data_IF_639757459283
#
_entry.id   IF_639757459283
#
_cell.length_a   1.000
_cell.length_b   1.000
_cell.length_c   1.000
_cell.angle_alpha   90.00
_cell.angle_beta   90.00
_cell.angle_gamma   90.00
#
_symmetry.space_group_name_H-M   'P 1'
#
loop_
_entity.id
_entity.type
_entity.pdbx_description
1 polymer ?
#
# COMPACT_ATOMS: atom_id res chain seq x y z
N UNK A 1 -5.69 7.82 -15.52
CA UNK A 1 -7.27 7.92 -15.20
C UNK A 1 -7.94 6.50 -15.22
N UNK A 2 -8.32 5.76 -14.22
CA UNK A 2 -8.79 4.05 -13.88
C UNK A 2 -9.90 3.80 -14.79
N UNK A 3 -10.47 3.20 -15.57
CA UNK A 3 -12.31 3.71 -16.14
C UNK A 3 -11.92 2.10 -15.81
N UNK A 4 -13.18 1.61 -14.71
CA UNK A 4 -13.69 -0.06 -14.40
C UNK A 4 -13.87 -0.42 -13.39
N UNK A 5 -14.80 -1.54 -12.71
CA UNK A 5 -14.86 -2.00 -11.68
C UNK A 5 -13.65 -2.00 -11.04
N UNK A 6 -13.80 -2.21 -9.94
CA UNK A 6 -12.65 -2.43 -8.92
C UNK A 6 -13.09 -3.11 -8.12
N UNK A 7 -12.49 -4.47 -7.11
CA UNK A 7 -12.83 -5.16 -6.57
C UNK A 7 -12.62 -4.50 -5.52
N UNK A 8 -13.22 -4.53 -4.32
CA UNK A 8 -13.01 -3.75 -3.24
C UNK A 8 -11.70 -4.36 -2.38
N UNK A 9 -11.23 -5.46 -2.40
CA UNK A 9 -9.77 -5.99 -1.88
C UNK A 9 -8.41 -5.16 -2.63
N UNK A 10 -8.43 -4.11 -3.52
CA UNK A 10 -7.57 -3.90 -4.16
C UNK A 10 -7.14 -2.15 -3.91
N UNK A 11 -8.40 -1.96 -3.25
CA UNK A 11 -8.10 -0.18 -2.49
C UNK A 11 -6.78 -0.07 -2.06
N UNK A 12 -6.45 -0.87 -0.90
CA UNK A 12 -5.08 -0.52 -0.65
C UNK A 12 -3.77 -0.43 -1.27
N UNK A 13 -3.88 -0.73 -2.49
CA UNK A 13 -2.94 -0.98 -3.64
C UNK A 13 -3.30 0.18 -4.28
N UNK A 14 -3.73 1.08 -4.67
CA UNK A 14 -4.46 2.02 -5.14
C UNK A 14 -4.16 3.40 -4.37
N UNK A 15 -4.08 3.57 -2.81
CA UNK A 15 -3.49 4.37 -2.16
C UNK A 15 -2.29 4.44 -1.91
N UNK A 16 -1.52 3.50 -1.53
CA UNK A 16 0.05 3.44 -1.34
C UNK A 16 0.73 3.39 -2.76
N UNK A 17 -0.05 3.29 -4.15
CA UNK A 17 0.41 3.78 -5.41
C UNK A 17 0.65 5.63 -5.56
N UNK A 18 -0.45 6.42 -5.01
CA UNK A 18 -0.75 7.54 -5.04
C UNK A 18 -0.43 8.21 -4.25
N UNK A 19 0.20 7.96 -3.20
CA UNK A 19 1.11 8.10 -2.04
C UNK A 19 2.45 7.65 -1.54
N UNK A 20 3.65 8.70 -2.37
CA UNK A 20 5.07 7.97 -2.29
C UNK A 20 5.73 8.27 -0.65
N UNK A 21 5.18 8.99 0.08
CA UNK A 21 5.58 9.30 1.40
C UNK A 21 5.25 7.61 2.32
N UNK A 22 3.66 7.65 2.56
CA UNK A 22 3.16 6.18 3.10
C UNK A 22 3.92 5.14 2.39
N UNK A 23 4.10 4.86 1.39
CA UNK A 23 5.00 3.73 0.38
C UNK A 23 6.08 3.74 1.21
N UNK A 24 7.14 5.01 1.57
CA UNK A 24 8.53 4.99 2.29
C UNK A 24 8.27 4.27 3.70
N UNK A 25 7.48 4.92 4.92
CA UNK A 25 6.92 4.81 5.78
C UNK A 25 6.74 3.00 6.41
N UNK A 26 5.62 2.34 4.91
CA UNK A 26 5.25 0.81 5.03
C UNK A 26 6.43 -0.22 4.98
N UNK A 27 7.56 0.65 4.07
CA UNK A 27 8.37 -0.24 3.86
C UNK A 27 10.05 -0.16 4.87
N UNK A 28 9.84 0.64 5.32
CA UNK A 28 10.98 0.71 6.63
C UNK A 28 9.99 -0.22 7.56
N UNK A 29 8.88 -0.40 8.12
CA UNK A 29 8.32 -1.89 9.18
C UNK A 29 8.70 -2.39 8.25
N UNK A 30 9.61 -2.99 7.21
CA UNK A 30 9.45 -4.49 6.73
C UNK A 30 7.87 -5.17 5.91
N UNK A 31 7.08 -4.46 5.53
CA UNK A 31 6.11 -4.66 5.12
C UNK A 31 5.44 -4.60 3.49
N UNK A 32 6.86 -4.11 2.79
CA UNK A 32 7.21 -4.67 1.43
C UNK A 32 8.07 -5.79 0.98
N UNK A 33 7.45 -5.72 -0.19
CA UNK A 33 8.18 -7.77 -0.76
C UNK A 33 9.73 -6.79 -1.38
N UNK A 34 10.14 -7.87 -2.50
CA UNK A 34 11.37 -7.32 -2.75
C UNK A 34 11.65 -6.10 -3.77
N UNK A 35 10.26 -5.56 -4.54
CA UNK A 35 9.97 -4.71 -5.15
C UNK A 35 9.86 -3.72 -4.44
N UNK A 36 9.97 -3.31 -3.25
CA UNK A 36 9.48 -1.92 -2.37
C UNK A 36 8.09 -1.63 -2.75
N UNK A 37 7.27 -2.91 -2.80
CA UNK A 37 5.48 -2.92 -3.17
C UNK A 37 4.98 -3.43 -1.71
N UNK A 38 3.83 -2.60 -0.70
CA UNK A 38 3.44 -3.02 0.34
C UNK A 38 2.56 -3.98 0.07
N UNK A 39 2.72 -4.85 0.45
CA UNK A 39 1.58 -6.05 0.27
C UNK A 39 0.89 -6.59 1.68
N UNK A 40 1.85 -6.19 2.76
CA UNK A 40 1.14 -6.70 3.76
C UNK A 40 0.32 -5.52 4.54
N UNK A 41 -1.05 -5.51 5.33
CA UNK A 41 -1.72 -4.21 6.16
C UNK A 41 -1.06 -4.13 7.21
N UNK A 42 -0.64 -2.92 7.65
CA UNK A 42 -0.23 -2.11 8.77
C UNK A 42 -0.74 -2.39 10.18
N UNK A 43 -0.81 -2.82 10.55
CA UNK A 43 -1.51 -2.78 12.61
C UNK A 43 -1.84 -1.01 12.68
N UNK A 44 -2.69 -1.11 12.58
CA UNK A 44 -3.44 0.09 13.11
C UNK A 44 -2.99 1.02 14.79
N UNK A 45 -2.32 -0.17 15.43
CA UNK A 45 -1.06 0.53 16.32
C UNK A 45 0.04 0.83 16.02
N UNK A 46 0.57 0.74 15.02
CA UNK A 46 1.82 1.53 14.66
C UNK A 46 1.65 2.51 13.89
N UNK A 47 0.42 3.49 14.06
CA UNK A 47 0.33 4.78 13.23
C UNK A 47 -0.07 5.40 14.44
#
# INVERSE_FOLDING_TARGET
AVRGNVEQHVLYHFMVQATPRLRQRLCEQDLCNADGVPVELPHPADF
#
